data_IF_129679681270
#
_entry.id   IF_129679681270
#
_cell.length_a   1.000
_cell.length_b   1.000
_cell.length_c   1.000
_cell.angle_alpha   90.00
_cell.angle_beta   90.00
_cell.angle_gamma   90.00
#
_symmetry.space_group_name_H-M   'P 1'
#
loop_
_entity.id
_entity.type
_entity.pdbx_description
1 polymer ?
#
# COMPACT_ATOMS: atom_id res chain seq x y z
N UNK A 1 24.55 -34.14 26.80
CA UNK A 1 25.61 -33.30 25.85
C UNK A 1 24.70 -33.07 24.46
N UNK A 2 24.91 -34.06 24.40
CA UNK A 2 24.29 -34.58 22.71
C UNK A 2 23.46 -33.62 22.06
N UNK A 3 22.33 -34.08 23.20
CA UNK A 3 20.59 -33.65 22.59
C UNK A 3 20.55 -32.29 22.90
N UNK A 4 21.02 -31.31 24.15
CA UNK A 4 20.72 -30.14 24.45
C UNK A 4 21.44 -29.22 22.98
N UNK A 5 22.24 -29.75 22.00
CA UNK A 5 22.75 -28.75 21.11
C UNK A 5 22.04 -29.40 19.78
N UNK A 6 21.48 -30.52 20.13
CA UNK A 6 20.36 -30.54 19.18
C UNK A 6 19.13 -29.66 18.93
N UNK A 7 18.51 -29.45 20.51
CA UNK A 7 17.36 -28.54 20.68
C UNK A 7 17.55 -27.24 20.38
N UNK A 8 19.38 -26.84 20.50
CA UNK A 8 19.05 -25.30 20.34
C UNK A 8 19.37 -25.02 18.95
N UNK A 9 19.95 -26.12 17.98
CA UNK A 9 20.28 -26.22 16.83
C UNK A 9 18.70 -25.90 16.20
N UNK A 10 17.73 -26.88 16.54
CA UNK A 10 16.09 -26.31 16.03
C UNK A 10 15.51 -25.56 16.06
N UNK A 11 16.07 -25.19 17.42
CA UNK A 11 15.72 -23.39 17.93
C UNK A 11 15.68 -22.63 17.02
N UNK A 12 17.06 -22.35 16.73
CA UNK A 12 17.43 -21.27 15.73
C UNK A 12 17.11 -21.23 13.94
N UNK A 13 17.01 -22.89 13.73
CA UNK A 13 16.56 -22.88 12.41
C UNK A 13 14.78 -22.14 11.96
N UNK A 14 14.09 -22.86 13.36
CA UNK A 14 12.56 -22.18 13.63
C UNK A 14 13.13 -20.33 13.16
N UNK A 15 13.89 -19.94 14.51
CA UNK A 15 13.74 -18.16 14.27
C UNK A 15 13.67 -17.59 13.30
N UNK A 16 15.13 -18.62 12.31
CA UNK A 16 15.65 -17.90 10.88
C UNK A 16 14.34 -17.92 9.75
N UNK A 17 12.99 -18.78 10.01
CA UNK A 17 11.98 -19.30 8.93
C UNK A 17 10.93 -18.08 9.07
N UNK A 18 10.59 -17.82 11.11
CA UNK A 18 9.45 -17.03 11.11
C UNK A 18 10.20 -15.63 10.13
N UNK A 19 11.17 -15.02 10.09
CA UNK A 19 11.80 -13.50 9.77
C UNK A 19 11.76 -13.65 8.04
N UNK A 20 11.92 -14.76 7.16
CA UNK A 20 10.73 -14.58 6.08
C UNK A 20 9.80 -14.34 5.23
N UNK A 21 8.78 -14.20 6.26
CA UNK A 21 7.54 -13.81 5.90
C UNK A 21 6.98 -13.48 5.00
N UNK A 22 7.52 -12.04 5.09
CA UNK A 22 7.16 -10.62 4.86
C UNK A 22 7.96 -9.63 4.35
N UNK A 23 8.33 -9.57 3.13
CA UNK A 23 9.55 -8.75 2.72
C UNK A 23 8.92 -7.57 1.70
N UNK A 24 9.76 -6.40 2.26
CA UNK A 24 9.53 -4.94 1.63
C UNK A 24 10.21 -5.41 0.20
N UNK A 25 9.43 -5.30 -0.99
CA UNK A 25 9.91 -5.05 -2.12
C UNK A 25 9.74 -4.35 -3.24
N UNK A 26 9.96 -3.62 -4.55
CA UNK A 26 9.58 -2.84 -5.45
C UNK A 26 8.42 -3.28 -6.59
N UNK A 27 7.45 -3.00 -6.61
CA UNK A 27 6.50 -3.42 -7.82
C UNK A 27 6.74 -2.44 -9.00
N UNK A 28 7.83 -2.03 -9.05
CA UNK A 28 8.07 -0.67 -10.08
C UNK A 28 7.26 0.56 -9.85
N UNK A 29 6.91 0.84 -8.54
CA UNK A 29 6.17 2.19 -8.29
C UNK A 29 6.93 3.23 -7.94
N UNK A 30 6.81 4.15 -8.09
CA UNK A 30 7.82 5.41 -7.50
C UNK A 30 7.49 5.53 -5.70
N UNK A 31 8.64 5.72 -4.89
CA UNK A 31 8.51 5.97 -3.44
C UNK A 31 7.64 6.80 -3.18
N UNK A 32 7.58 7.93 -3.75
CA UNK A 32 6.71 9.27 -3.53
C UNK A 32 6.32 9.63 -4.77
N UNK A 33 5.18 9.92 -4.41
CA UNK A 33 4.04 10.45 -5.82
C UNK A 33 3.69 12.20 -4.86
N UNK A 34 4.11 13.03 -6.07
CA UNK A 34 3.32 14.41 -5.57
C UNK A 34 2.26 14.82 -6.39
N UNK A 35 1.46 15.68 -5.64
CA UNK A 35 0.01 16.00 -6.38
C UNK A 35 0.12 18.04 -6.21
N UNK A 36 -0.08 18.85 -7.18
CA UNK A 36 -0.44 20.14 -6.81
C UNK A 36 -1.53 20.35 -6.29
N UNK A 37 -1.87 21.26 -5.61
CA UNK A 37 -3.00 21.50 -4.55
C UNK A 37 -4.27 21.31 -5.17
N UNK A 38 -4.54 21.42 -7.14
CA UNK A 38 -5.42 21.11 -7.51
C UNK A 38 -5.93 19.14 -7.90
N UNK A 39 -5.18 18.51 -7.08
CA UNK A 39 -5.36 17.60 -6.78
C UNK A 39 -5.13 17.04 -8.82
N UNK A 40 -6.00 15.77 -8.84
CA UNK A 40 -6.56 15.03 -10.30
C UNK A 40 -6.45 13.45 -10.39
N UNK A 41 -6.04 13.22 -11.13
CA UNK A 41 -6.31 11.46 -11.77
C UNK A 41 -4.66 11.05 -12.33
N UNK A 42 -3.92 10.26 -11.88
CA UNK A 42 -2.78 9.91 -12.81
C UNK A 42 -3.18 7.97 -12.50
N UNK A 43 -2.60 7.54 -13.60
CA UNK A 43 -1.97 6.11 -13.41
C UNK A 43 -0.80 5.85 -13.36
N UNK A 44 -0.54 4.82 -12.54
CA UNK A 44 0.77 4.23 -12.36
C UNK A 44 0.68 2.70 -12.96
N UNK A 45 1.93 2.30 -13.73
CA UNK A 45 2.31 0.84 -14.00
C UNK A 45 3.01 0.24 -13.51
N UNK A 46 3.08 -0.74 -12.69
CA UNK A 46 3.62 -2.20 -11.83
C UNK A 46 4.92 -2.42 -13.16
N UNK A 47 5.45 -3.76 -12.84
CA UNK A 47 6.20 -4.69 -13.03
C UNK A 47 6.51 -5.74 -12.40
N UNK A 48 5.03 -5.76 -11.79
CA UNK A 48 4.78 -7.30 -10.79
C UNK A 48 3.98 -6.89 -10.64
N UNK A 49 2.64 -8.46 -10.38
CA UNK A 49 1.42 -8.10 -10.17
C UNK A 49 1.65 -8.23 -8.24
N UNK A 50 0.38 -7.55 -7.75
CA UNK A 50 0.26 -7.11 -6.19
C UNK A 50 -1.24 -7.58 -6.29
N UNK A 51 -2.09 -8.04 -5.03
CA UNK A 51 -2.79 -8.62 -4.67
C UNK A 51 -4.28 -7.48 -4.24
N UNK A 52 -3.13 -6.45 -3.69
CA UNK A 52 -4.21 -5.27 -2.37
C UNK A 52 -3.43 -4.14 -2.57
N UNK A 53 -4.25 -3.20 -2.25
CA UNK A 53 -3.92 -1.75 -1.65
C UNK A 53 -4.60 -1.30 -1.12
N UNK A 54 -3.75 -0.84 0.22
CA UNK A 54 -4.41 -0.04 1.12
C UNK A 54 -3.92 1.21 1.44
N UNK A 55 -5.11 2.07 1.17
CA UNK A 55 -4.71 3.79 1.66
C UNK A 55 -4.49 3.92 3.19
N UNK A 56 -3.59 4.65 3.84
CA UNK A 56 -4.22 4.71 5.17
C UNK A 56 -3.30 6.50 5.37
N UNK A 57 -3.73 7.02 7.07
CA UNK A 57 -2.99 8.43 7.05
C UNK A 57 -2.19 8.06 8.03
N UNK A 58 -0.82 8.48 7.69
CA UNK A 58 0.53 8.14 8.32
C UNK A 58 0.22 8.51 9.89
N UNK A 59 -0.90 9.78 10.17
CA UNK A 59 -0.75 10.19 11.23
C UNK A 59 -2.30 9.75 11.93
N UNK A 60 -2.21 8.85 12.60
CA UNK A 60 -3.66 8.28 12.85
C UNK A 60 -4.43 9.25 14.06
N UNK A 61 -5.38 9.84 13.74
CA UNK A 61 -6.58 10.52 14.40
C UNK A 61 -7.55 9.89 15.24
N UNK A 62 -8.18 9.73 16.51
CA UNK A 62 -9.21 9.14 16.97
C UNK A 62 -10.32 9.01 16.18
N UNK A 63 -9.99 9.23 14.65
CA UNK A 63 -11.44 9.31 13.75
C UNK A 63 -10.80 8.45 12.28
N UNK A 64 -9.58 7.69 12.67
CA UNK A 64 -9.33 6.71 11.47
C UNK A 64 -9.88 5.62 10.77
N UNK A 65 -11.14 5.47 11.33
CA UNK A 65 -12.46 4.35 11.01
C UNK A 65 -12.97 4.76 10.06
N UNK A 66 -12.57 6.10 8.60
CA UNK A 66 -13.64 6.61 8.15
C UNK A 66 -13.42 6.24 6.56
N UNK A 67 -12.06 4.92 6.64
CA UNK A 67 -12.00 4.37 4.72
C UNK A 67 -13.20 4.16 4.47
N UNK A 68 -13.42 4.01 3.21
CA UNK A 68 -14.31 3.10 2.07
C UNK A 68 -13.72 1.98 1.02
N UNK A 69 -14.08 1.36 1.40
CA UNK A 69 -13.56 0.05 0.62
C UNK A 69 -14.78 -0.15 -0.93
N UNK A 70 -14.62 -1.10 -2.00
CA UNK A 70 -15.56 -1.44 -3.20
C UNK A 70 -14.99 -2.08 -4.24
N UNK A 71 -16.07 -2.50 -4.71
CA UNK A 71 -15.79 -3.61 -5.68
C UNK A 71 -16.42 -3.03 -6.93
N UNK A 72 -16.37 -3.26 -8.06
CA UNK A 72 -17.19 -2.84 -9.60
C UNK A 72 -16.88 -4.51 -9.90
N UNK A 73 -17.99 -5.48 -10.14
CA UNK A 73 -18.03 -6.68 -10.82
C UNK A 73 -17.77 -6.69 -12.09
N UNK A 74 -18.40 -5.58 -12.98
CA UNK A 74 -18.58 -5.33 -14.54
C UNK A 74 -17.05 -4.88 -14.67
N UNK A 75 -15.95 -4.18 -14.30
CA UNK A 75 -14.58 -3.76 -14.48
C UNK A 75 -13.27 -5.07 -13.52
N UNK A 76 -13.98 -5.94 -11.95
CA UNK A 76 -13.53 -6.49 -11.83
C UNK A 76 -12.05 -5.37 -10.61
N UNK A 77 -12.44 -4.03 -10.99
CA UNK A 77 -12.26 -3.13 -9.90
C UNK A 77 -11.69 -3.37 -8.84
N UNK A 78 -11.48 -2.62 -7.75
CA UNK A 78 -11.15 -3.05 -6.20
C UNK A 78 -11.15 -1.07 -6.21
N UNK A 79 -11.97 -0.61 -4.88
CA UNK A 79 -11.79 0.75 -4.85
C UNK A 79 -11.07 0.77 -3.31
N UNK A 80 -10.26 1.81 -2.84
CA UNK A 80 -9.68 1.86 -1.36
C UNK A 80 -9.84 3.31 -1.17
N UNK A 81 -10.36 4.09 -0.06
CA UNK A 81 -10.72 4.93 -0.41
C UNK A 81 -10.19 5.95 1.51
N UNK A 82 -9.03 6.72 1.42
CA UNK A 82 -9.50 7.46 3.10
C UNK A 82 -8.94 9.05 2.64
N UNK A 83 -10.35 9.49 3.58
CA UNK A 83 -10.15 11.21 3.33
C UNK A 83 -10.26 11.73 1.67
N UNK A 84 -9.03 12.28 0.97
CA UNK A 84 -8.92 12.88 0.08
C UNK A 84 -8.47 12.32 -1.05
N UNK A 85 -7.92 11.12 -0.81
CA UNK A 85 -7.38 10.25 -1.66
C UNK A 85 -8.13 8.62 -2.04
N UNK A 86 -8.48 8.65 -3.18
CA UNK A 86 -8.52 6.93 -3.44
C UNK A 86 -8.00 6.24 -4.66
N UNK A 87 -7.59 5.08 -4.35
CA UNK A 87 -6.90 3.83 -5.34
C UNK A 87 -7.93 3.47 -6.08
N UNK A 88 -7.78 3.25 -7.03
CA UNK A 88 -8.83 1.91 -8.02
C UNK A 88 -7.13 1.15 -7.81
N UNK A 89 -7.31 -0.29 -8.24
CA UNK A 89 -6.74 -1.34 -8.57
C UNK A 89 -7.12 -2.82 -9.35
N UNK A 90 -6.11 -3.47 -9.54
CA UNK A 90 -6.96 -4.83 -10.09
C UNK A 90 -7.59 -5.35 -11.05
N UNK A 91 -8.58 -6.25 -12.04
CA UNK A 91 -9.15 -6.29 -12.86
C UNK A 91 -8.55 -5.66 -14.25
N UNK A 92 -9.42 -4.30 -14.52
CA UNK A 92 -9.38 -4.21 -16.33
C UNK A 92 -7.86 -3.40 -16.14
N UNK A 93 -7.39 -3.07 -14.71
CA UNK A 93 -6.00 -2.86 -14.51
C UNK A 93 -4.60 -3.13 -14.61
N UNK A 94 -4.50 -4.38 -14.03
CA UNK A 94 -3.95 -5.50 -14.05
C UNK A 94 -2.64 -5.27 -13.36
N UNK A 95 -1.46 -4.69 -13.43
CA UNK A 95 -0.52 -4.31 -12.73
C UNK A 95 -0.28 -2.79 -12.15
N UNK A 96 -1.18 -2.30 -12.90
CA UNK A 96 -1.60 -1.00 -12.49
C UNK A 96 -2.35 -0.43 -11.17
N UNK A 97 -2.20 0.73 -10.93
CA UNK A 97 -3.06 1.46 -9.59
C UNK A 97 -3.44 2.54 -10.43
N UNK A 98 -4.61 2.99 -10.38
CA UNK A 98 -5.34 4.55 -10.67
C UNK A 98 -5.84 5.42 -9.42
N UNK A 99 -5.31 6.43 -8.90
CA UNK A 99 -5.38 7.46 -7.80
C UNK A 99 -5.96 8.70 -8.31
N UNK A 100 -6.90 9.14 -7.63
CA UNK A 100 -7.49 10.19 -7.32
C UNK A 100 -7.37 11.15 -6.22
N UNK A 101 -6.94 12.08 -6.82
CA UNK A 101 -7.21 13.29 -5.83
C UNK A 101 -7.58 14.62 -5.15
N UNK A 102 -8.19 14.88 -4.69
CA UNK A 102 -9.52 15.90 -4.47
C UNK A 102 -8.46 16.97 -4.11
N UNK A 103 -9.41 18.09 -4.62
CA UNK A 103 -8.30 19.40 -4.39
C UNK A 103 -7.82 19.73 -2.91
N UNK A 104 -6.86 20.34 -2.67
CA UNK A 104 -6.26 20.67 -1.19
C UNK A 104 -6.76 22.31 -1.11
N UNK A 105 -7.72 22.22 -0.40
CA UNK A 105 -8.20 23.61 0.46
C UNK A 105 -7.73 24.08 1.16
N UNK A 106 -7.11 23.19 2.32
CA UNK A 106 -6.81 23.50 3.54
C UNK A 106 -5.31 24.51 3.48
N UNK A 107 -4.79 24.82 2.49
CA UNK A 107 -3.54 25.86 2.48
C UNK A 107 -2.32 24.93 3.18
N UNK A 108 -2.52 24.45 3.65
CA UNK A 108 -0.96 22.87 4.05
C UNK A 108 -0.96 22.14 3.00
N UNK A 109 0.26 21.63 3.38
CA UNK A 109 0.58 20.14 2.67
C UNK A 109 0.20 18.80 3.01
N UNK A 110 -0.29 17.96 2.58
CA UNK A 110 -0.67 16.80 3.52
C UNK A 110 0.10 15.50 2.90
N UNK A 111 -0.17 14.02 3.38
CA UNK A 111 0.01 13.32 2.66
C UNK A 111 -0.64 12.00 3.16
N UNK A 112 -0.63 10.82 2.73
CA UNK A 112 -1.08 9.63 2.51
C UNK A 112 -0.26 8.79 2.35
N UNK A 113 -0.84 7.14 2.77
CA UNK A 113 0.51 6.33 2.72
C UNK A 113 -0.71 5.35 1.77
N UNK A 114 0.45 4.37 0.85
CA UNK A 114 -0.03 3.33 -0.16
C UNK A 114 0.80 2.46 0.70
N UNK A 115 0.13 1.07 0.97
CA UNK A 115 1.09 -0.15 0.92
C UNK A 115 0.52 -1.21 -0.40
N UNK A 116 1.15 -1.41 -1.26
CA UNK A 116 0.82 -2.38 -2.40
C UNK A 116 1.29 -3.36 -1.58
N UNK A 117 0.19 -4.72 -1.76
CA UNK A 117 0.70 -5.99 -1.28
C UNK A 117 0.69 -7.04 -2.07
N UNK A 118 1.57 -8.06 -2.01
CA UNK A 118 1.26 -9.63 -2.51
C UNK A 118 1.56 -10.22 -1.24
N UNK A 119 1.32 -11.96 -1.31
CA UNK A 119 0.79 -12.67 -0.12
C UNK A 119 2.46 -12.21 0.61
N UNK A 120 3.28 -12.40 0.56
CA UNK A 120 4.47 -12.05 1.19
C UNK A 120 5.47 -11.01 1.23
N UNK A 121 5.51 -10.38 -0.05
CA UNK A 121 5.57 -8.94 -0.47
C UNK A 121 5.02 -7.33 -0.17
N UNK A 122 5.34 -6.55 0.39
CA UNK A 122 4.76 -5.22 -0.07
C UNK A 122 5.96 -4.27 -0.75
N UNK A 123 5.10 -3.12 -1.31
CA UNK A 123 5.56 -1.99 -1.31
C UNK A 123 4.86 -0.67 -0.19
N UNK A 124 5.54 -0.06 0.16
CA UNK A 124 5.12 1.42 0.16
C UNK A 124 5.06 2.47 -0.24
N UNK A 125 3.61 3.27 -0.41
CA UNK A 125 4.48 4.50 -1.98
C UNK A 125 3.85 5.70 -0.81
N UNK A 126 4.46 7.02 -0.90
CA UNK A 126 3.89 8.04 0.17
C UNK A 126 3.27 8.94 -1.09
N UNK A 127 2.05 9.07 -0.88
CA UNK A 127 1.38 10.32 -1.67
C UNK A 127 1.11 11.58 -0.44
N UNK A 128 1.86 12.76 -1.36
CA UNK A 128 2.28 14.09 -1.07
C UNK A 128 1.07 14.87 -1.99
N UNK A 129 0.42 15.99 -1.22
CA UNK A 129 -0.37 16.96 -1.95
C UNK A 129 0.22 18.49 -1.68
N UNK A 130 0.72 19.21 -2.57
CA UNK A 130 0.74 20.46 -2.03
C UNK A 130 -0.41 21.32 -1.51
N UNK A 131 -0.09 22.55 -0.26
CA UNK A 131 -1.29 23.16 -0.14
C UNK A 131 -1.36 24.46 -0.91
#
# INVERSE_FOLDING_TARGET
MIKTVLCALSLLLFVSCIGAWVRQVNFGFPETITFAKEGGERVYNGNDSFSSIRVYNPEPTDNDNDFSYGYCEKTGVHYEADRWLMVEFGGVLGDSFKLYVEPNTTGKPRQMKLTVDDIYEFQTVHVKQEG
#
